data_IF_322742472978
#
_entry.id   IF_322742472978
#
_cell.length_a   1.000
_cell.length_b   1.000
_cell.length_c   1.000
_cell.angle_alpha   90.00
_cell.angle_beta   90.00
_cell.angle_gamma   90.00
#
_symmetry.space_group_name_H-M   'P 1'
#
loop_
_entity.id
_entity.type
_entity.pdbx_description
1 polymer ?
#
# COMPACT_ATOMS: atom_id res chain seq x y z
N UNK A 1 -42.45 -15.37 -11.36
CA UNK A 1 -42.15 -14.80 -10.26
C UNK A 1 -40.57 -15.17 -10.62
N UNK A 2 -39.97 -14.37 -11.22
CA UNK A 2 -38.08 -14.77 -11.34
C UNK A 2 -37.61 -14.70 -9.21
N UNK A 3 -37.37 -15.58 -8.87
CA UNK A 3 -36.48 -15.51 -7.74
C UNK A 3 -35.02 -14.87 -8.20
N UNK A 4 -35.14 -13.55 -7.63
CA UNK A 4 -33.64 -13.25 -7.39
C UNK A 4 -32.77 -13.60 -6.91
N UNK A 5 -32.09 -14.23 -7.75
CA UNK A 5 -31.07 -14.73 -7.33
C UNK A 5 -30.10 -13.81 -5.80
N UNK A 6 -30.31 -14.54 -4.66
CA UNK A 6 -29.37 -13.74 -3.31
C UNK A 6 -27.95 -13.68 -4.07
N UNK A 7 -27.69 -12.53 -4.44
CA UNK A 7 -26.13 -12.03 -4.84
C UNK A 7 -25.17 -12.12 -3.20
N UNK A 8 -24.78 -13.67 -3.18
CA UNK A 8 -24.25 -13.44 -1.64
C UNK A 8 -22.73 -13.19 -2.39
N UNK A 9 -22.37 -11.62 -1.98
CA UNK A 9 -20.58 -11.52 -1.69
C UNK A 9 -20.03 -12.76 -0.57
N UNK A 10 -18.90 -12.74 -1.47
CA UNK A 10 -18.19 -13.64 -0.19
C UNK A 10 -18.36 -12.97 1.20
N UNK A 11 -18.52 -13.98 2.07
CA UNK A 11 -18.25 -13.52 3.27
C UNK A 11 -17.66 -13.29 3.96
N UNK A 12 -17.00 -11.90 4.72
CA UNK A 12 -15.84 -11.25 4.94
C UNK A 12 -15.52 -12.15 6.28
N UNK A 13 -14.23 -12.27 6.16
CA UNK A 13 -13.94 -13.38 7.54
C UNK A 13 -13.31 -12.19 8.12
N UNK A 14 -12.90 -12.64 9.78
CA UNK A 14 -11.96 -11.93 10.23
C UNK A 14 -10.20 -12.48 10.21
N UNK A 15 -10.12 -13.60 9.38
CA UNK A 15 -8.84 -13.74 9.17
C UNK A 15 -8.84 -13.36 7.56
N UNK A 16 -9.29 -12.44 6.81
CA UNK A 16 -9.32 -11.93 5.41
C UNK A 16 -8.90 -10.51 6.11
N UNK A 17 -9.17 -10.06 7.18
CA UNK A 17 -9.15 -9.08 7.68
C UNK A 17 -7.80 -8.19 8.40
N UNK A 18 -6.32 -7.84 7.85
CA UNK A 18 -6.00 -6.41 8.84
C UNK A 18 -6.43 -6.39 9.80
N UNK A 19 -5.53 -5.93 10.54
CA UNK A 19 -5.65 -5.39 12.72
C UNK A 19 -6.23 -3.76 12.15
N UNK A 20 -5.73 -3.21 11.26
CA UNK A 20 -6.18 -2.00 10.85
C UNK A 20 -7.69 -1.85 9.99
N UNK A 21 -7.34 -2.77 9.11
CA UNK A 21 -9.14 -3.12 8.31
C UNK A 21 -10.18 -3.22 9.31
N UNK A 22 -9.39 -4.53 10.29
CA UNK A 22 -10.63 -4.47 11.24
C UNK A 22 -11.30 -3.56 12.45
N UNK A 23 -10.26 -2.63 12.66
CA UNK A 23 -10.32 -1.58 13.54
C UNK A 23 -11.55 -0.44 12.96
N UNK A 24 -10.86 -0.44 11.74
CA UNK A 24 -11.63 0.53 10.81
C UNK A 24 -13.19 0.07 10.58
N UNK A 25 -13.55 -1.28 10.02
CA UNK A 25 -14.68 -1.70 9.71
C UNK A 25 -15.11 -1.89 11.09
N UNK A 26 -14.79 -2.30 12.44
CA UNK A 26 -15.40 -2.30 13.67
C UNK A 26 -16.33 -1.16 14.16
N UNK A 27 -15.35 0.35 14.08
CA UNK A 27 -16.70 1.43 13.88
C UNK A 27 -17.68 1.64 12.85
N UNK A 28 -17.70 1.08 12.05
CA UNK A 28 -19.03 0.85 10.87
C UNK A 28 -19.93 -0.21 10.69
N UNK A 29 -20.31 -1.29 12.14
CA UNK A 29 -20.64 -2.43 12.07
C UNK A 29 -22.41 -2.33 12.17
N UNK A 30 -22.67 -1.25 11.63
CA UNK A 30 -24.13 -1.13 11.34
C UNK A 30 -24.39 -1.24 9.52
N UNK A 31 -23.07 -1.24 8.67
CA UNK A 31 -22.94 -1.83 7.46
C UNK A 31 -23.86 -2.70 7.33
N UNK A 32 -24.62 -3.22 6.12
CA UNK A 32 -25.18 -4.33 5.34
C UNK A 32 -23.68 -5.06 4.48
N UNK A 33 -23.40 -6.24 4.17
CA UNK A 33 -22.46 -7.07 3.53
C UNK A 33 -21.90 -6.16 2.50
N UNK A 34 -22.64 -5.10 1.34
CA UNK A 34 -22.00 -5.11 0.07
C UNK A 34 -21.39 -3.36 1.01
N UNK A 35 -21.69 -2.70 1.69
CA UNK A 35 -21.58 -1.30 2.15
C UNK A 35 -20.27 -1.79 3.00
N UNK A 36 -20.03 -2.59 3.68
CA UNK A 36 -18.60 -3.54 4.58
C UNK A 36 -17.67 -3.61 3.29
N UNK A 37 -17.98 -4.12 1.98
CA UNK A 37 -16.79 -4.58 1.01
C UNK A 37 -16.70 -2.99 0.29
N UNK A 38 -17.50 -2.14 0.12
CA UNK A 38 -17.00 -1.28 -0.28
C UNK A 38 -16.22 -0.22 0.72
N UNK A 39 -16.62 -0.14 1.99
CA UNK A 39 -15.56 0.66 2.68
C UNK A 39 -14.20 -0.40 2.91
N UNK A 40 -13.79 -1.88 2.86
CA UNK A 40 -12.99 -2.36 2.73
C UNK A 40 -11.88 -1.93 1.26
N UNK A 41 -12.92 -1.51 0.06
CA UNK A 41 -11.97 -1.18 -1.15
C UNK A 41 -11.33 -0.31 -0.98
N UNK A 42 -12.30 0.99 -0.36
CA UNK A 42 -12.04 2.56 -0.29
C UNK A 42 -10.67 2.45 0.87
N UNK A 43 -10.81 1.41 2.10
CA UNK A 43 -9.45 1.55 2.86
C UNK A 43 -8.03 1.16 2.17
N UNK A 44 -8.24 0.49 1.31
CA UNK A 44 -6.83 -0.62 0.84
C UNK A 44 -6.72 0.38 -0.47
N UNK A 45 -7.79 1.01 -1.30
CA UNK A 45 -7.10 2.42 -2.03
C UNK A 45 -6.59 2.99 -1.36
N UNK A 46 -6.65 3.58 -0.05
CA UNK A 46 -6.29 5.05 0.43
C UNK A 46 -5.05 4.76 1.01
N UNK A 47 -5.03 3.35 1.62
CA UNK A 47 -3.35 2.51 1.85
C UNK A 47 -2.71 2.32 0.94
N UNK A 48 -2.57 1.72 -0.03
CA UNK A 48 -2.02 1.80 -1.64
C UNK A 48 -1.92 3.37 -1.91
N UNK A 49 -2.83 4.35 -2.11
CA UNK A 49 -1.90 5.47 -2.02
C UNK A 49 -1.14 6.39 -0.95
N UNK A 50 -1.36 6.08 -0.07
CA UNK A 50 0.16 6.37 0.90
C UNK A 50 1.02 5.68 0.64
N UNK A 51 1.15 4.33 0.54
CA UNK A 51 2.54 3.78 0.28
C UNK A 51 3.06 4.00 -1.10
N UNK A 52 2.06 4.46 -1.91
CA UNK A 52 2.45 5.16 -3.72
C UNK A 52 3.42 6.63 -2.49
N UNK A 53 2.80 7.11 -2.04
CA UNK A 53 3.61 8.73 -1.82
C UNK A 53 4.92 8.36 -1.17
N UNK A 54 4.73 7.21 -0.03
CA UNK A 54 6.05 7.04 0.47
C UNK A 54 7.06 6.78 -0.40
N UNK A 55 6.92 5.82 -1.33
CA UNK A 55 7.85 4.92 -2.27
C UNK A 55 8.08 6.09 -2.97
N UNK A 56 7.39 7.36 -3.65
CA UNK A 56 8.09 8.31 -4.65
C UNK A 56 8.90 9.12 -4.18
N UNK A 57 8.16 9.67 -2.48
CA UNK A 57 9.41 10.19 -1.85
C UNK A 57 10.63 9.59 -1.21
N UNK A 58 11.15 8.25 -1.33
CA UNK A 58 11.63 7.63 -1.01
C UNK A 58 12.58 7.49 -2.18
N UNK A 59 12.33 7.46 -3.61
CA UNK A 59 12.92 7.20 -4.60
C UNK A 59 13.77 8.71 -4.95
N UNK A 60 12.80 9.59 -5.01
CA UNK A 60 12.88 11.30 -5.30
C UNK A 60 14.29 11.24 -4.12
N UNK A 61 14.31 11.08 -3.08
CA UNK A 61 15.66 11.68 -1.84
C UNK A 61 16.46 10.42 -2.31
N UNK A 62 16.22 9.72 -2.61
CA UNK A 62 17.39 8.48 -3.10
C UNK A 62 18.33 9.20 -4.49
N UNK A 63 17.39 9.70 -5.62
CA UNK A 63 17.78 9.64 -6.89
C UNK A 63 18.65 11.37 -6.28
N UNK A 64 17.95 12.39 -5.76
CA UNK A 64 18.12 13.52 -5.41
C UNK A 64 20.00 12.98 -4.60
N UNK A 65 20.39 11.74 -3.92
CA UNK A 65 21.52 11.71 -3.08
C UNK A 65 22.60 11.25 -4.28
N UNK A 66 21.81 10.45 -4.89
CA UNK A 66 22.89 9.82 -6.14
C UNK A 66 23.15 11.00 -6.73
N UNK A 67 22.75 11.54 -7.29
CA UNK A 67 23.10 12.68 -8.34
C UNK A 67 23.93 13.62 -7.72
N UNK A 68 23.98 14.11 -5.76
CA UNK A 68 24.62 14.32 -5.23
C UNK A 68 26.01 14.46 -4.99
N UNK A 69 25.89 12.72 -5.07
CA UNK A 69 27.31 11.94 -4.16
C UNK A 69 28.38 11.77 -5.72
N UNK A 70 27.86 11.79 -6.77
CA UNK A 70 27.85 11.98 -8.38
C UNK A 70 29.34 12.99 -8.50
N UNK A 71 27.88 14.31 -7.92
CA UNK A 71 28.55 15.75 -8.48
C UNK A 71 29.65 16.40 -7.21
N UNK A 72 29.63 15.73 -6.40
CA UNK A 72 30.35 16.58 -5.00
C UNK A 72 31.97 16.62 -5.35
N UNK A 73 32.54 15.87 -6.15
CA UNK A 73 33.75 15.58 -5.87
C UNK A 73 34.66 15.17 -4.71
N UNK A 74 33.42 15.06 -3.53
CA UNK A 74 34.09 14.13 -2.53
C UNK A 74 34.79 13.10 -2.53
N UNK A 75 35.91 12.68 -1.72
CA UNK A 75 36.87 11.84 -1.57
C UNK A 75 37.34 11.50 -0.20
N UNK A 76 37.81 10.14 -0.07
CA UNK A 76 38.24 9.67 1.10
C UNK A 76 36.80 9.50 1.90
N UNK A 77 37.09 10.05 3.43
CA UNK A 77 36.01 9.95 4.65
C UNK A 77 35.21 10.92 4.24
N UNK A 78 34.91 11.75 3.65
CA UNK A 78 33.89 12.16 2.82
C UNK A 78 32.99 11.79 2.10
N UNK A 79 33.49 10.98 0.83
CA UNK A 79 33.16 9.93 0.01
C UNK A 79 32.36 9.18 0.47
N UNK A 80 33.19 7.89 1.47
CA UNK A 80 32.29 6.84 2.15
C UNK A 80 31.03 7.44 2.84
N UNK A 81 31.04 8.55 3.60
CA UNK A 81 30.07 8.89 4.57
C UNK A 81 28.60 9.10 3.63
N UNK A 82 29.05 10.04 2.46
CA UNK A 82 27.90 9.99 1.29
C UNK A 82 27.46 8.96 1.07
N UNK A 83 28.21 8.44 0.40
CA UNK A 83 27.97 6.51 0.01
C UNK A 83 27.40 5.90 0.87
N UNK A 84 27.46 5.85 2.31
CA UNK A 84 26.57 5.28 2.97
C UNK A 84 25.07 5.52 3.38
N UNK A 85 25.32 7.35 3.18
CA UNK A 85 23.60 7.49 3.11
C UNK A 85 22.59 7.41 1.93
N UNK A 86 23.76 7.26 0.75
CA UNK A 86 22.78 6.60 -0.44
C UNK A 86 22.52 5.60 -0.27
N UNK A 87 22.95 4.35 0.59
CA UNK A 87 23.04 2.95 0.47
C UNK A 87 21.59 2.95 1.54
N UNK A 88 21.86 3.77 2.18
CA UNK A 88 20.66 4.27 3.15
C UNK A 88 19.04 3.64 2.80
N UNK A 89 19.49 5.20 1.89
CA UNK A 89 18.32 5.58 1.03
C UNK A 89 17.43 4.53 0.13
N UNK A 90 18.68 3.83 -0.61
CA UNK A 90 18.59 2.40 -1.72
C UNK A 90 17.65 1.63 -1.00
N UNK A 91 18.46 1.27 0.62
CA UNK A 91 17.10 0.71 1.55
C UNK A 91 15.55 0.67 1.80
N UNK A 92 15.78 2.33 2.12
CA UNK A 92 14.15 2.54 2.47
C UNK A 92 13.49 2.80 1.07
N UNK A 93 13.88 2.85 -0.04
CA UNK A 93 13.92 3.23 -1.46
C UNK A 93 12.74 1.45 -1.50
N UNK A 94 13.52 0.45 -1.20
CA UNK A 94 13.41 -0.74 -1.57
C UNK A 94 12.61 -1.30 -0.63
N UNK A 95 12.76 -0.57 0.45
CA UNK A 95 11.11 -1.10 1.42
C UNK A 95 10.05 -0.58 1.30
N UNK A 96 10.08 1.14 0.76
CA UNK A 96 9.08 1.61 0.68
C UNK A 96 8.13 1.32 -1.41
N UNK A 97 9.21 0.41 -2.12
CA UNK A 97 8.39 -0.20 -3.41
C UNK A 97 7.56 -1.44 -2.42
N UNK A 98 8.28 -2.15 -1.31
CA UNK A 98 7.63 -3.40 -0.97
C UNK A 98 6.46 -3.84 -0.18
N UNK A 99 6.59 -2.48 0.53
CA UNK A 99 5.28 -1.76 0.82
C UNK A 99 4.36 -1.04 0.10
N UNK A 100 4.46 -0.79 -0.89
CA UNK A 100 3.37 -0.03 -1.90
C UNK A 100 2.89 -1.74 -2.58
N UNK A 101 3.93 -2.38 -3.46
CA UNK A 101 3.28 -3.51 -3.58
C UNK A 101 2.39 -4.40 -3.58
N UNK A 102 2.42 -4.74 -1.80
CA UNK A 102 2.29 -5.51 -1.00
C UNK A 102 0.49 -4.80 -1.02
N UNK A 103 0.31 -3.54 -0.45
CA UNK A 103 -0.75 -2.43 -0.28
C UNK A 103 -1.40 -2.73 -1.71
N UNK A 104 -0.77 -2.19 -2.85
CA UNK A 104 -1.60 -2.31 -4.29
C UNK A 104 -2.28 -3.82 -4.55
N UNK A 105 -1.12 -4.87 -4.53
CA UNK A 105 -2.19 -6.00 -4.31
C UNK A 105 -3.52 -6.44 -3.62
N UNK A 106 -2.99 -6.21 -2.26
CA UNK A 106 -4.51 -6.37 -1.62
C UNK A 106 -5.83 -5.57 -2.02
N UNK A 107 -5.27 -4.03 -2.73
CA UNK A 107 -6.36 -3.41 -2.82
C UNK A 107 -7.12 -3.97 -4.30
N UNK A 108 -6.42 -4.18 -5.31
CA UNK A 108 -6.58 -4.86 -6.48
C UNK A 108 -7.55 -6.44 -5.76
N UNK A 109 -6.96 -7.45 -4.74
CA UNK A 109 -7.57 -8.58 -4.82
C UNK A 109 -8.87 -8.32 -4.09
N UNK A 110 -8.50 -7.27 -3.36
CA UNK A 110 -10.31 -6.85 -3.22
C UNK A 110 -11.55 -6.03 -3.55
N UNK A 111 -10.66 -5.42 -4.42
CA UNK A 111 -11.36 -5.25 -5.51
C UNK A 111 -11.91 -6.04 -6.46
N UNK A 112 -11.15 -7.23 -7.54
CA UNK A 112 -11.35 -8.39 -7.93
C UNK A 112 -12.29 -9.49 -7.39
N UNK A 113 -12.63 -9.30 -6.02
CA UNK A 113 -13.26 -10.22 -5.07
C UNK A 113 -14.87 -9.21 -5.09
N UNK A 114 -14.77 -8.11 -4.97
CA UNK A 114 -16.18 -7.20 -5.16
C UNK A 114 -16.69 -7.25 -6.31
N UNK A 115 -15.76 -7.22 -7.55
CA UNK A 115 -16.68 -7.32 -9.01
C UNK A 115 -16.96 -8.34 -9.53
N UNK A 116 -16.38 -9.45 -8.47
CA UNK A 116 -16.77 -11.23 -9.25
C UNK A 116 -18.07 -11.27 -8.90
N UNK A 117 -18.77 -10.72 -8.05
CA UNK A 117 -19.94 -10.72 -6.98
C UNK A 117 -21.21 -9.48 -8.30
N UNK A 118 -22.18 -10.45 -8.82
CA UNK A 118 -23.17 -9.74 -10.14
C UNK A 118 -24.52 -9.55 -9.35
#
# INVERSE_FOLDING_TARGET
MPRQRAVTLPRLTVEDLDRDELLFLAKRSLLGPRELWLARCEILADRAAIAFRARDAADSAWARAAVELLGSGARGAEWTRRNAEVDRLERIKQHAAAKYRRAENKAQAAHAAFMACP
#
